data_IF_780690089981
#
_entry.id   IF_780690089981
#
_cell.length_a   1.000
_cell.length_b   1.000
_cell.length_c   1.000
_cell.angle_alpha   90.00
_cell.angle_beta   90.00
_cell.angle_gamma   90.00
#
_symmetry.space_group_name_H-M   'P 1'
#
loop_
_entity.id
_entity.type
_entity.pdbx_description
1 polymer ?
#
# COMPACT_ATOMS: atom_id res chain seq x y z
N UNK A 1 23.03 20.63 -5.30
CA UNK A 1 23.05 19.95 -6.48
C UNK A 1 21.44 19.10 -5.95
N UNK A 2 21.03 18.46 -4.55
CA UNK A 2 20.04 17.68 -4.23
C UNK A 2 18.58 19.05 -5.14
N UNK A 3 18.15 19.55 -4.82
CA UNK A 3 17.32 20.86 -5.28
C UNK A 3 17.34 20.44 -6.77
N UNK A 4 18.55 20.27 -7.35
CA UNK A 4 18.29 20.46 -8.97
C UNK A 4 17.80 19.02 -9.82
N UNK A 5 18.13 17.79 -8.60
CA UNK A 5 17.63 16.77 -8.96
C UNK A 5 16.58 16.12 -8.97
N UNK A 6 15.71 16.73 -7.67
CA UNK A 6 14.51 16.43 -6.94
C UNK A 6 13.46 17.78 -8.06
N UNK A 7 13.63 18.75 -8.59
CA UNK A 7 13.07 19.85 -9.23
C UNK A 7 13.30 18.83 -10.96
N UNK A 8 14.03 18.35 -11.76
CA UNK A 8 14.63 17.30 -12.59
C UNK A 8 13.42 16.43 -12.71
N UNK A 9 13.42 15.51 -11.91
CA UNK A 9 12.27 14.75 -11.51
C UNK A 9 11.09 15.21 -11.57
N UNK A 10 10.66 16.17 -10.92
CA UNK A 10 9.35 16.55 -10.44
C UNK A 10 8.78 17.36 -12.14
N UNK A 11 10.03 17.72 -13.25
CA UNK A 11 9.96 18.27 -14.02
C UNK A 11 9.33 16.58 -15.21
N UNK A 12 10.16 15.60 -14.99
CA UNK A 12 10.40 14.83 -15.69
C UNK A 12 8.78 13.97 -15.48
N UNK A 13 8.22 13.95 -14.76
CA UNK A 13 6.64 13.44 -13.74
C UNK A 13 5.76 14.36 -14.52
N UNK A 14 6.15 15.85 -14.38
CA UNK A 14 5.06 16.53 -15.04
C UNK A 14 4.78 16.22 -16.67
N UNK A 15 6.56 16.27 -17.24
CA UNK A 15 6.37 16.27 -18.54
C UNK A 15 5.62 15.31 -19.35
N UNK A 16 5.34 13.94 -18.36
CA UNK A 16 4.19 13.17 -19.32
C UNK A 16 2.58 13.30 -19.49
N UNK A 17 2.40 14.46 -18.83
CA UNK A 17 1.46 14.87 -18.79
C UNK A 17 0.71 16.21 -19.42
N UNK A 18 -0.27 16.44 -20.28
CA UNK A 18 -0.92 17.43 -20.75
C UNK A 18 -2.02 17.58 -20.58
N UNK A 19 -2.60 19.30 -19.85
CA UNK A 19 -4.08 19.26 -19.16
C UNK A 19 -4.36 17.76 -18.48
N UNK A 20 -3.63 17.70 -17.31
CA UNK A 20 -3.59 16.57 -16.37
C UNK A 20 -3.69 15.21 -17.11
N UNK A 21 -3.85 14.87 -18.64
CA UNK A 21 -3.93 13.42 -18.92
C UNK A 21 -3.08 12.93 -19.71
N UNK A 22 -2.29 12.00 -19.26
CA UNK A 22 -1.31 11.20 -19.85
C UNK A 22 -0.90 11.24 -21.54
N UNK A 23 0.09 11.32 -21.78
CA UNK A 23 0.92 11.56 -23.15
C UNK A 23 1.59 10.82 -23.15
N UNK A 24 0.98 9.66 -24.30
CA UNK A 24 2.02 8.36 -24.20
C UNK A 24 2.61 8.51 -25.42
N UNK A 25 3.02 9.00 -26.42
CA UNK A 25 4.27 9.40 -26.90
C UNK A 25 5.52 9.93 -25.80
N UNK A 26 5.17 11.00 -25.28
CA UNK A 26 6.25 11.09 -23.55
C UNK A 26 6.19 10.26 -22.83
N UNK A 27 5.62 9.36 -22.24
CA UNK A 27 5.87 8.26 -21.36
C UNK A 27 6.76 7.58 -22.27
N UNK A 28 6.41 7.02 -23.71
CA UNK A 28 7.61 6.02 -24.70
C UNK A 28 8.44 6.53 -24.69
N UNK A 29 9.12 7.92 -24.66
CA UNK A 29 10.24 8.44 -25.18
C UNK A 29 11.18 7.82 -23.71
N UNK A 30 10.72 7.69 -22.44
CA UNK A 30 11.57 7.17 -21.44
C UNK A 30 11.72 6.02 -21.61
N UNK A 31 10.78 5.06 -22.14
CA UNK A 31 10.84 3.73 -22.53
C UNK A 31 11.84 3.65 -23.32
N UNK A 32 12.30 4.05 -24.31
CA UNK A 32 12.99 4.01 -25.77
C UNK A 32 14.37 4.49 -25.25
N UNK A 33 14.51 5.72 -24.40
CA UNK A 33 15.53 6.45 -23.38
C UNK A 33 15.95 5.78 -22.41
N UNK A 34 15.76 4.24 -22.17
CA UNK A 34 15.86 3.81 -20.76
C UNK A 34 16.13 4.06 -19.49
N UNK A 35 15.42 5.60 -19.78
CA UNK A 35 15.01 6.03 -18.23
C UNK A 35 14.48 5.58 -17.22
N UNK A 36 13.72 4.19 -17.30
CA UNK A 36 12.90 4.06 -16.11
C UNK A 36 13.82 2.68 -15.43
N UNK A 37 14.70 2.18 -16.46
CA UNK A 37 15.80 1.23 -15.77
C UNK A 37 16.81 1.73 -15.13
N UNK A 38 17.14 3.35 -15.80
CA UNK A 38 18.13 4.08 -14.84
C UNK A 38 17.45 4.42 -13.46
N UNK A 39 16.03 4.68 -13.41
CA UNK A 39 15.46 5.13 -12.02
C UNK A 39 15.34 4.03 -10.86
N UNK A 40 14.95 2.64 -11.56
CA UNK A 40 15.25 1.57 -10.93
C UNK A 40 16.18 1.26 -10.46
N UNK A 41 17.22 1.52 -11.27
CA UNK A 41 18.88 1.05 -10.48
C UNK A 41 19.27 2.51 -9.51
N UNK A 42 18.71 3.79 -9.69
CA UNK A 42 18.97 4.06 -8.78
C UNK A 42 18.16 3.78 -7.67
N UNK A 43 16.93 3.66 -7.34
CA UNK A 43 16.27 2.93 -6.41
C UNK A 43 16.96 1.72 -5.63
N UNK A 44 17.06 0.85 -6.39
CA UNK A 44 17.81 -0.56 -5.58
C UNK A 44 18.94 -0.19 -5.16
N UNK A 45 20.04 0.90 -6.30
CA UNK A 45 21.35 1.17 -5.12
C UNK A 45 21.37 2.00 -4.11
N UNK A 46 20.27 3.04 -3.67
CA UNK A 46 19.83 3.26 -2.67
C UNK A 46 19.60 2.00 -1.49
N UNK A 47 18.76 1.31 -1.77
CA UNK A 47 18.06 0.38 -0.88
C UNK A 47 19.50 -0.92 -0.36
N UNK A 48 20.35 -1.03 -1.45
CA UNK A 48 21.52 -2.19 -1.09
C UNK A 48 22.23 -1.66 -0.14
N UNK A 49 22.16 -0.84 0.45
CA UNK A 49 23.28 -0.52 1.85
C UNK A 49 22.72 -1.01 3.29
N UNK A 50 21.99 -1.96 2.85
CA UNK A 50 20.94 -2.13 3.98
C UNK A 50 21.35 -4.02 4.89
N UNK A 51 22.35 -4.21 4.24
CA UNK A 51 23.04 -5.50 4.41
C UNK A 51 24.30 -4.81 6.26
N UNK A 52 23.47 -4.79 7.41
CA UNK A 52 24.19 -5.00 8.67
C UNK A 52 23.70 -3.88 9.45
N UNK A 53 23.19 -2.79 9.03
CA UNK A 53 23.05 -1.67 10.31
C UNK A 53 21.54 -1.11 11.15
N UNK A 54 20.96 -0.99 11.97
CA UNK A 54 19.71 -1.02 12.71
C UNK A 54 18.44 0.20 11.61
N UNK A 55 17.68 -0.59 12.24
CA UNK A 55 16.16 0.11 11.44
C UNK A 55 16.12 1.57 11.99
N UNK A 56 16.63 2.02 12.50
CA UNK A 56 16.37 3.69 12.78
C UNK A 56 17.06 5.13 12.07
N UNK A 57 18.39 4.58 12.23
CA UNK A 57 19.31 5.96 11.36
C UNK A 57 19.70 5.49 9.70
N UNK A 58 18.69 5.16 8.73
CA UNK A 58 19.45 4.80 7.53
C UNK A 58 19.75 6.19 6.61
N UNK A 59 20.87 6.88 7.07
CA UNK A 59 21.37 7.96 5.66
C UNK A 59 21.79 7.13 4.65
N UNK A 60 20.53 6.67 3.82
CA UNK A 60 20.75 6.82 2.04
C UNK A 60 21.32 8.06 1.39
N UNK A 61 22.56 7.82 1.40
CA UNK A 61 23.24 9.01 0.48
C UNK A 61 22.44 9.72 -0.25
N UNK A 62 21.34 9.08 -0.85
CA UNK A 62 20.25 10.12 -2.00
C UNK A 62 19.41 10.04 -0.50
N UNK A 63 18.68 11.61 -0.16
CA UNK A 63 17.86 12.23 0.31
C UNK A 63 16.15 10.94 -0.18
N UNK A 64 15.37 10.76 1.08
CA UNK A 64 14.25 10.19 0.56
C UNK A 64 13.11 10.78 -0.31
N UNK A 65 12.53 12.38 -0.05
CA UNK A 65 12.56 13.04 -1.08
C UNK A 65 12.43 12.82 -2.67
N UNK A 66 13.77 12.71 -2.81
CA UNK A 66 13.88 12.16 -3.93
C UNK A 66 13.77 10.98 -4.49
N UNK A 67 13.95 9.87 -3.67
CA UNK A 67 13.92 8.42 -4.04
C UNK A 67 12.30 8.67 -4.11
N UNK A 68 11.21 9.18 -3.44
CA UNK A 68 9.84 9.46 -3.61
C UNK A 68 9.99 9.89 -5.16
N UNK A 69 9.91 10.61 -5.34
CA UNK A 69 10.38 11.92 -6.85
C UNK A 69 10.33 10.91 -7.76
N UNK A 70 11.68 9.83 -7.92
CA UNK A 70 11.81 8.83 -8.88
C UNK A 70 10.59 8.03 -8.57
N UNK A 71 10.08 7.77 -7.60
CA UNK A 71 8.39 6.43 -7.64
C UNK A 71 7.84 7.19 -8.86
N UNK A 72 7.74 8.55 -7.77
CA UNK A 72 5.97 9.01 -8.50
C UNK A 72 6.70 9.40 -10.43
N UNK A 73 8.02 9.03 -10.56
CA UNK A 73 8.06 9.34 -12.33
C UNK A 73 7.87 7.97 -12.64
N UNK A 74 8.29 6.96 -11.77
CA UNK A 74 7.69 5.45 -12.60
C UNK A 74 6.55 5.40 -12.28
N UNK A 75 5.69 5.70 -11.44
CA UNK A 75 3.79 5.99 -11.69
C UNK A 75 3.11 6.55 -12.47
N UNK A 76 3.73 8.19 -12.99
CA UNK A 76 3.32 8.47 -14.06
C UNK A 76 3.54 7.72 -15.29
N UNK A 77 4.55 7.41 -15.42
CA UNK A 77 5.14 6.44 -16.75
C UNK A 77 4.15 4.67 -16.91
N UNK A 78 3.25 4.24 -15.78
CA UNK A 78 1.86 3.73 -16.20
C UNK A 78 0.74 3.99 -15.89
N UNK A 79 0.64 5.25 -15.83
CA UNK A 79 -0.65 5.71 -15.50
C UNK A 79 -1.04 6.01 -17.37
N UNK A 80 -2.68 5.63 -17.32
CA UNK A 80 -3.27 6.07 -18.42
C UNK A 80 -3.65 4.94 -19.53
N UNK A 81 -3.48 3.74 -18.96
CA UNK A 81 -3.81 2.50 -19.80
C UNK A 81 -2.98 2.46 -20.77
N UNK A 82 -1.45 1.76 -20.34
CA UNK A 82 -0.02 1.82 -20.78
C UNK A 82 0.29 1.06 -20.89
N UNK A 83 -0.58 -0.50 -21.32
CA UNK A 83 0.11 -1.78 -21.61
C UNK A 83 1.50 -2.36 -22.16
N UNK A 84 2.15 -1.44 -22.73
CA UNK A 84 3.31 -1.93 -23.32
C UNK A 84 4.58 -1.16 -22.37
N UNK A 85 3.96 -0.13 -21.40
CA UNK A 85 5.07 0.28 -20.53
C UNK A 85 4.75 -0.19 -18.73
N UNK A 86 3.63 -1.11 -18.72
CA UNK A 86 3.22 -1.92 -17.78
C UNK A 86 3.98 -3.04 -18.07
N UNK A 87 4.21 -3.73 -19.20
CA UNK A 87 4.86 -4.86 -19.14
C UNK A 87 6.58 -4.34 -19.16
N UNK A 88 6.91 -3.06 -19.81
CA UNK A 88 8.28 -3.20 -19.27
C UNK A 88 8.58 -2.79 -17.89
N UNK A 89 8.10 -2.15 -17.20
CA UNK A 89 8.14 -2.06 -15.92
C UNK A 89 8.02 -3.27 -15.16
N UNK A 90 6.90 -4.30 -15.63
CA UNK A 90 6.61 -5.68 -14.90
C UNK A 90 8.12 -6.28 -14.68
N UNK A 91 8.93 -6.49 -15.56
CA UNK A 91 10.60 -6.89 -15.48
C UNK A 91 11.05 -6.77 -13.92
N UNK A 92 10.57 -5.52 -13.26
CA UNK A 92 11.14 -4.69 -12.00
C UNK A 92 10.46 -5.37 -11.00
N UNK A 93 9.07 -6.04 -11.53
CA UNK A 93 8.19 -6.54 -10.06
C UNK A 93 9.05 -7.25 -8.77
N UNK A 94 9.86 -8.12 -9.02
CA UNK A 94 11.13 -8.58 -7.69
C UNK A 94 11.41 -7.46 -7.03
N UNK A 95 12.27 -6.34 -7.67
CA UNK A 95 12.83 -5.57 -6.93
C UNK A 95 11.24 -4.58 -6.21
N UNK A 96 9.84 -4.89 -6.49
CA UNK A 96 8.86 -4.07 -5.66
C UNK A 96 8.55 -4.86 -4.68
N UNK A 97 8.23 -5.91 -4.93
CA UNK A 97 8.20 -6.93 -4.02
C UNK A 97 8.77 -7.05 -2.94
N UNK A 98 9.99 -7.06 -3.15
CA UNK A 98 10.93 -7.21 -2.14
C UNK A 98 11.34 -5.65 -1.00
N UNK A 99 11.38 -4.57 -2.05
CA UNK A 99 10.70 -2.92 -1.36
C UNK A 99 9.69 -2.92 -0.58
N UNK A 100 8.55 -3.90 -1.12
CA UNK A 100 7.19 -3.27 0.28
C UNK A 100 7.40 -3.08 1.39
N UNK A 101 7.33 -2.44 1.95
CA UNK A 101 7.21 -2.06 3.43
C UNK A 101 8.39 -0.88 3.73
N UNK A 102 9.10 -0.65 2.72
CA UNK A 102 10.33 0.26 2.72
C UNK A 102 9.71 1.73 2.76
N UNK A 103 10.28 2.71 3.87
CA UNK A 103 9.75 4.04 3.90
C UNK A 103 9.44 4.61 2.40
N UNK A 104 9.28 4.79 1.42
CA UNK A 104 9.16 4.81 0.04
C UNK A 104 7.77 5.03 -0.60
N UNK A 105 7.01 5.58 -1.73
CA UNK A 105 5.86 5.28 -1.81
C UNK A 105 6.04 4.02 -3.62
N UNK A 106 6.07 2.58 -2.93
CA UNK A 106 6.15 1.72 -3.53
C UNK A 106 4.99 0.87 -3.65
N UNK A 107 4.40 0.64 -2.85
CA UNK A 107 2.82 0.27 -2.71
C UNK A 107 2.45 1.08 -3.93
N UNK A 108 2.30 2.14 -3.59
CA UNK A 108 1.17 3.06 -4.63
C UNK A 108 1.80 2.98 -5.90
N UNK A 109 2.88 2.82 -6.36
CA UNK A 109 3.84 2.71 -7.55
C UNK A 109 2.85 1.36 -8.21
N UNK A 110 3.30 0.22 -7.51
CA UNK A 110 3.02 -1.31 -7.36
C UNK A 110 1.20 -1.31 -8.02
N UNK A 111 0.61 -0.80 -7.33
CA UNK A 111 -0.80 -0.46 -7.21
C UNK A 111 -1.27 0.16 -8.49
N UNK A 112 -0.53 1.04 -8.97
CA UNK A 112 -0.72 1.62 -10.04
C UNK A 112 -0.49 0.41 -11.76
N UNK A 113 0.60 0.26 -11.56
CA UNK A 113 1.05 -0.88 -12.19
C UNK A 113 0.34 -1.90 -12.30
N UNK A 114 0.04 -2.95 -11.48
CA UNK A 114 -1.13 -3.91 -11.62
C UNK A 114 -2.96 -3.71 -11.75
N UNK A 115 -3.03 -2.42 -11.78
CA UNK A 115 -4.62 -1.74 -11.38
C UNK A 115 -5.35 -2.32 -12.93
N UNK A 116 -4.63 -1.91 -14.03
CA UNK A 116 -5.14 -2.19 -15.55
C UNK A 116 -4.58 -2.92 -16.49
N UNK A 117 -3.64 -4.23 -15.55
CA UNK A 117 -2.95 -5.01 -16.76
C UNK A 117 -3.30 -6.70 -16.30
N UNK A 118 -4.49 -7.45 -16.34
CA UNK A 118 -4.73 -8.59 -16.36
C UNK A 118 -3.74 -9.82 -16.30
N UNK A 119 -2.74 -9.20 -17.35
CA UNK A 119 -1.51 -10.54 -17.85
C UNK A 119 -0.35 -10.00 -16.74
N UNK A 120 -0.11 -8.63 -16.25
CA UNK A 120 0.64 -8.24 -14.99
C UNK A 120 0.22 -9.13 -13.85
N UNK A 121 -0.97 -8.87 -13.31
CA UNK A 121 -1.92 -9.90 -12.37
C UNK A 121 -1.66 -11.10 -12.43
N UNK A 122 -2.13 -12.05 -13.17
CA UNK A 122 -1.93 -13.41 -13.87
C UNK A 122 -0.58 -13.80 -13.35
N UNK A 123 0.52 -12.80 -13.65
CA UNK A 123 1.83 -13.81 -13.51
C UNK A 123 2.61 -13.52 -12.30
N UNK A 124 1.51 -12.80 -11.21
CA UNK A 124 1.93 -12.45 -9.68
C UNK A 124 1.41 -14.43 -9.17
N UNK A 125 2.01 -14.88 -8.34
CA UNK A 125 2.05 -16.26 -8.25
C UNK A 125 1.29 -15.99 -7.16
N UNK A 126 0.85 -17.55 -6.81
CA UNK A 126 0.49 -17.41 -4.93
C UNK A 126 1.03 -17.31 -3.74
N UNK A 127 2.58 -17.44 -3.63
CA UNK A 127 3.65 -16.87 -3.13
C UNK A 127 3.91 -15.79 -2.93
N UNK A 128 3.73 -15.21 -4.46
CA UNK A 128 4.22 -13.72 -4.32
C UNK A 128 2.79 -13.13 -3.21
N UNK A 129 1.77 -13.01 -3.77
CA UNK A 129 0.51 -12.78 -2.80
C UNK A 129 0.41 -13.20 -1.60
N UNK A 130 1.07 -14.47 -0.83
CA UNK A 130 1.15 -14.96 0.17
C UNK A 130 2.32 -13.79 0.88
N UNK A 131 3.56 -13.76 0.05
CA UNK A 131 4.54 -12.71 1.36
C UNK A 131 3.95 -11.44 1.18
N UNK A 132 2.92 -10.90 0.09
CA UNK A 132 2.55 -9.94 0.47
C UNK A 132 1.15 -9.56 1.46
N UNK A 133 0.79 -10.52 1.66
CA UNK A 133 -0.18 -10.51 2.93
C UNK A 133 0.68 -11.04 4.30
N UNK A 134 1.89 -11.69 4.06
CA UNK A 134 2.14 -11.80 5.46
C UNK A 134 3.42 -10.44 6.11
N UNK A 135 3.73 -9.98 4.81
CA UNK A 135 3.90 -8.32 5.35
C UNK A 135 2.73 -7.63 5.90
N UNK A 136 1.64 -7.18 5.11
CA UNK A 136 0.52 -6.76 5.81
C UNK A 136 0.12 -6.99 7.41
N UNK A 137 0.25 -8.64 7.92
CA UNK A 137 -0.11 -8.66 8.92
C UNK A 137 0.68 -8.53 10.30
N UNK A 138 2.19 -8.53 9.67
CA UNK A 138 3.36 -8.47 10.58
C UNK A 138 3.24 -6.30 10.65
N UNK A 139 2.54 -5.85 9.82
CA UNK A 139 2.39 -4.50 10.40
C UNK A 139 1.20 -3.72 10.83
N UNK A 140 -0.21 -4.75 10.54
CA UNK A 140 -1.27 -4.57 11.44
C UNK A 140 -0.89 -4.46 12.85
N UNK A 141 0.09 -5.34 13.30
CA UNK A 141 0.50 -5.63 14.95
C UNK A 141 1.24 -4.40 15.49
N UNK A 142 1.82 -3.37 14.43
CA UNK A 142 2.20 -2.63 14.90
C UNK A 142 1.52 -0.94 15.54
N UNK A 143 1.56 -0.86 16.29
CA UNK A 143 0.23 0.63 16.87
C UNK A 143 1.29 1.66 16.54
N UNK A 144 1.78 2.44 15.35
CA UNK A 144 1.59 3.91 15.04
C UNK A 144 1.39 3.90 13.50
N UNK A 145 0.88 5.14 13.36
CA UNK A 145 0.04 6.41 12.36
C UNK A 145 1.15 5.79 11.31
N UNK A 146 2.39 5.51 11.01
CA UNK A 146 3.22 5.13 9.58
C UNK A 146 2.57 3.74 9.29
N UNK A 147 2.19 2.66 10.53
CA UNK A 147 1.62 1.73 9.98
C UNK A 147 0.06 1.91 9.44
N UNK A 148 -0.69 2.47 9.89
CA UNK A 148 -2.17 2.83 9.57
C UNK A 148 -2.04 3.16 7.47
N UNK A 149 -1.09 3.90 7.43
CA UNK A 149 -0.95 4.64 5.82
C UNK A 149 -0.92 3.21 5.01
N UNK A 150 0.60 2.62 5.30
CA UNK A 150 0.87 1.99 4.86
C UNK A 150 0.29 0.37 4.72
N UNK A 151 -0.52 -0.11 5.58
CA UNK A 151 -1.41 -0.66 5.64
C UNK A 151 -2.84 -0.42 4.47
N UNK A 152 -2.93 0.68 5.14
CA UNK A 152 -3.85 0.93 3.49
C UNK A 152 -3.48 0.79 2.30
N UNK A 153 -2.39 1.35 2.05
CA UNK A 153 -2.07 0.61 0.67
C UNK A 153 -1.42 -0.27 0.08
N UNK A 154 -1.13 -1.49 1.11
CA UNK A 154 -1.35 -3.07 0.97
C UNK A 154 -2.85 -3.30 0.93
N UNK A 155 -3.49 -2.66 1.79
CA UNK A 155 -5.28 -3.64 0.63
C UNK A 155 -5.50 -2.74 -0.15
N UNK A 156 -5.16 -1.33 -0.65
CA UNK A 156 -5.52 -0.85 -2.17
C UNK A 156 -4.83 -1.97 -3.16
N UNK A 157 -3.30 -2.06 -2.87
CA UNK A 157 -3.33 -3.51 -3.74
C UNK A 157 -3.60 -4.30 -3.62
N UNK A 158 -3.92 -5.03 -1.99
CA UNK A 158 -4.31 -6.61 -2.50
C UNK A 158 -6.12 -6.04 -3.64
N UNK A 159 -6.61 -5.31 -3.00
CA UNK A 159 -7.78 -4.56 -3.95
C UNK A 159 -7.85 -4.75 -5.14
N UNK A 160 -6.62 -4.25 -5.66
CA UNK A 160 -6.77 -3.80 -7.15
C UNK A 160 -5.99 -5.70 -8.16
N UNK A 161 -5.85 -6.63 -6.76
CA UNK A 161 -5.71 -8.09 -7.35
C UNK A 161 -6.84 -8.77 -7.56
N UNK A 162 -8.08 -8.17 -6.82
CA UNK A 162 -9.12 -8.63 -6.59
C UNK A 162 -10.04 -8.83 -8.21
N UNK A 163 -9.89 -6.97 -8.19
CA UNK A 163 -10.47 -6.99 -9.64
C UNK A 163 -9.72 -5.99 -10.75
N UNK A 164 -9.55 -6.33 -11.98
CA UNK A 164 -8.97 -6.22 -12.95
C UNK A 164 -9.84 -5.44 -14.00
N UNK A 165 -9.77 -3.89 -14.38
CA UNK A 165 -10.59 -3.41 -15.39
C UNK A 165 -12.25 -3.82 -15.14
N UNK A 166 -12.32 -3.68 -13.81
CA UNK A 166 -14.00 -3.57 -13.90
C UNK A 166 -14.27 -5.62 -13.63
N UNK A 167 -13.15 -6.14 -13.93
CA UNK A 167 -13.45 -7.64 -14.08
C UNK A 167 -12.75 -8.65 -12.47
N UNK A 168 -13.86 -9.41 -11.92
CA UNK A 168 -13.18 -10.29 -10.76
C UNK A 168 -12.40 -11.38 -11.13
N UNK A 169 -11.40 -11.25 -10.30
CA UNK A 169 -10.18 -12.47 -10.75
C UNK A 169 -10.66 -13.11 -9.39
N UNK A 170 -11.07 -14.54 -9.74
CA UNK A 170 -11.65 -15.08 -8.59
C UNK A 170 -10.57 -15.97 -8.35
N UNK A 171 -9.42 -16.64 -9.20
CA UNK A 171 -8.22 -17.09 -8.44
C UNK A 171 -7.25 -16.51 -7.35
N UNK A 172 -7.41 -15.01 -7.01
CA UNK A 172 -7.25 -13.65 -6.75
C UNK A 172 -7.98 -13.73 -5.09
N UNK A 173 -9.01 -13.76 -5.84
CA UNK A 173 -10.14 -13.80 -4.13
C UNK A 173 -9.78 -14.52 -3.17
N UNK A 174 -10.26 -16.07 -4.00
CA UNK A 174 -9.79 -17.15 -3.50
C UNK A 174 -8.24 -16.88 -2.24
N UNK A 175 -7.57 -16.63 -3.13
CA UNK A 175 -6.22 -17.17 -2.53
C UNK A 175 -5.92 -15.52 -1.21
N UNK A 176 -6.42 -14.58 -1.78
CA UNK A 176 -6.32 -13.44 -0.84
C UNK A 176 -7.58 -13.61 0.90
N UNK A 177 -8.60 -14.22 0.51
CA UNK A 177 -9.81 -14.14 1.58
C UNK A 177 -9.11 -15.60 2.37
N UNK A 178 -8.64 -16.54 1.98
CA UNK A 178 -8.14 -17.76 2.46
C UNK A 178 -6.82 -17.09 3.70
N UNK A 179 -5.87 -16.18 2.90
CA UNK A 179 -4.84 -15.80 3.54
C UNK A 179 -5.20 -14.58 4.39
N UNK A 180 -6.20 -14.33 4.76
CA UNK A 180 -6.35 -13.04 5.58
C UNK A 180 -7.97 -13.22 6.02
N UNK A 181 -8.29 -14.94 6.19
CA UNK A 181 -9.82 -15.14 7.11
C UNK A 181 -9.42 -16.54 7.65
N UNK A 182 -8.50 -17.28 7.12
CA UNK A 182 -8.65 -18.46 7.62
C UNK A 182 -7.87 -18.52 8.77
N UNK A 183 -7.29 -17.73 9.33
CA UNK A 183 -6.21 -17.73 10.53
C UNK A 183 -6.79 -16.88 11.20
N UNK A 184 -6.47 -16.75 12.74
CA UNK A 184 -6.55 -16.08 13.95
C UNK A 184 -6.87 -14.37 13.38
N UNK A 185 -8.00 -14.45 13.95
CA UNK A 185 -9.39 -12.77 13.27
C UNK A 185 -8.00 -11.57 14.16
N UNK A 186 -6.77 -11.80 14.03
CA UNK A 186 -5.74 -10.88 14.75
C UNK A 186 -5.37 -9.99 13.95
N UNK A 187 -5.60 -9.51 13.26
CA UNK A 187 -5.03 -9.00 11.77
C UNK A 187 -6.65 -7.98 11.01
N UNK A 188 -7.77 -8.28 11.69
CA UNK A 188 -9.04 -7.69 11.38
C UNK A 188 -9.84 -7.16 12.22
N UNK A 189 -10.62 -6.25 12.00
CA UNK A 189 -11.29 -5.47 12.95
C UNK A 189 -12.81 -6.76 12.94
N UNK A 190 -13.14 -7.14 14.37
CA UNK A 190 -14.39 -7.71 14.55
C UNK A 190 -15.34 -7.07 14.19
N UNK A 191 -16.45 -6.24 13.74
CA UNK A 191 -17.54 -5.55 14.38
C UNK A 191 -18.46 -7.16 14.65
N UNK A 192 -19.34 -6.48 16.00
CA UNK A 192 -20.17 -7.35 16.35
C UNK A 192 -21.45 -6.17 16.79
N UNK A 193 -22.63 -6.82 16.61
CA UNK A 193 -24.03 -5.95 16.55
C UNK A 193 -24.54 -6.89 18.30
N UNK A 194 -24.70 -5.97 18.96
CA UNK A 194 -24.58 -5.98 20.26
C UNK A 194 -26.72 -5.40 20.33
N UNK A 195 -27.84 -5.98 20.93
CA UNK A 195 -28.68 -5.89 21.00
C UNK A 195 -28.34 -4.74 21.96
N UNK A 196 -29.70 -3.42 21.51
CA UNK A 196 -29.35 -1.99 22.39
C UNK A 196 -30.51 -2.70 23.36
N UNK A 197 -29.85 -3.12 24.34
CA UNK A 197 -30.19 -3.00 25.88
C UNK A 197 -30.83 -1.26 25.83
N UNK A 198 -32.47 -1.71 25.45
CA UNK A 198 -33.26 -0.56 26.15
C UNK A 198 -33.36 -0.45 27.82
N UNK A 199 -32.27 0.48 28.51
CA UNK A 199 -32.39 0.75 29.46
C UNK A 199 -33.71 1.17 29.77
N UNK A 200 -34.10 0.88 30.91
CA UNK A 200 -35.63 1.59 31.01
C UNK A 200 -35.16 2.59 31.69
N UNK A 201 -35.52 4.10 31.18
CA UNK A 201 -35.77 5.32 31.71
C UNK A 201 -35.79 4.55 32.89
N UNK A 202 -34.61 5.37 34.50
CA UNK A 202 -34.72 5.01 35.67
C UNK A 202 -36.18 5.92 35.97
N UNK A 203 -37.08 5.58 37.12
CA UNK A 203 -37.87 6.03 37.34
C UNK A 203 -37.36 7.28 37.85
N UNK A 204 -38.48 8.30 36.97
CA UNK A 204 -38.46 9.83 37.64
C UNK A 204 -37.97 9.97 38.87
N UNK A 205 -38.16 9.48 40.43
CA UNK A 205 -38.16 9.27 41.58
C UNK A 205 -36.61 8.94 41.73
N UNK A 206 -35.65 8.55 41.13
CA UNK A 206 -34.21 8.59 41.05
C UNK A 206 -33.54 9.52 40.62
N UNK A 207 -33.71 10.72 40.34
CA UNK A 207 -32.86 11.48 39.43
C UNK A 207 -32.52 12.82 40.64
N UNK A 208 -31.92 12.07 41.83
CA UNK A 208 -31.13 12.70 42.61
C UNK A 208 -29.57 11.87 42.34
N UNK A 209 -28.78 12.31 41.91
CA UNK A 209 -27.16 11.59 42.62
C UNK A 209 -26.83 11.05 41.34
N UNK A 210 -26.95 10.80 39.74
CA UNK A 210 -26.43 9.73 39.32
C UNK A 210 -24.60 10.87 38.91
N UNK A 211 -23.37 10.13 39.50
CA UNK A 211 -22.24 10.92 39.12
C UNK A 211 -21.89 10.51 37.72
N UNK A 212 -21.55 11.98 37.29
CA UNK A 212 -21.01 11.59 36.16
C UNK A 212 -19.92 10.84 35.81
N UNK A 213 -20.37 9.86 34.87
CA UNK A 213 -19.16 8.67 34.46
C UNK A 213 -18.57 9.35 34.14
N UNK A 214 -17.38 9.53 34.31
CA UNK A 214 -15.85 10.30 34.21
C UNK A 214 -15.44 8.43 33.98
N UNK A 215 -14.77 8.41 32.47
CA UNK A 215 -14.03 7.30 32.19
C UNK A 215 -13.46 6.92 32.94
N UNK A 216 -13.29 5.32 33.00
CA UNK A 216 -12.63 4.02 33.29
C UNK A 216 -12.99 2.92 33.38
N UNK A 217 -12.37 1.87 31.82
CA UNK A 217 -12.51 0.40 32.08
C UNK A 217 -13.30 -0.66 32.71
N UNK A 218 -14.46 -0.72 32.40
CA UNK A 218 -14.89 -2.20 32.65
C UNK A 218 -14.97 -3.37 32.14
N UNK A 219 -14.06 -3.92 31.47
CA UNK A 219 -13.92 -5.55 30.94
C UNK A 219 -15.17 -5.98 32.04
N UNK A 220 -16.22 -6.24 31.10
CA UNK A 220 -17.17 -7.18 31.27
C UNK A 220 -17.11 -8.60 30.87
N UNK A 221 -16.72 -9.64 31.23
CA UNK A 221 -16.55 -11.09 31.47
C UNK A 221 -17.59 -11.73 30.47
N UNK A 222 -17.62 -12.45 29.09
CA UNK A 222 -18.25 -13.27 28.91
C UNK A 222 -19.08 -14.00 29.96
N UNK A 223 -20.54 -14.00 30.54
CA UNK A 223 -21.02 -15.29 30.65
C UNK A 223 -21.20 -16.38 29.76
N UNK A 224 -20.67 -17.66 30.15
CA UNK A 224 -20.43 -18.65 29.76
C UNK A 224 -22.40 -19.46 29.58
N UNK A 225 -22.21 -20.07 28.66
CA UNK A 225 -23.38 -21.25 28.54
C UNK A 225 -22.90 -22.56 28.17
#
# INVERSE_FOLDING_TARGET
MVTNALAALRDLESFMFRDNKPVRERQKLLRNFHVVDKLVELLSKSMETRAGLDPGHGHTKTPKHVLNAACNVLKAYVVGNSRKNEHYLAKHIPFFQEHMGAPLEIESLYTELVRDDLQVVDSLKEDDVKQIVQKLKRMSSADNAHSDKLEREFLMFLGVLCVCEDTPVPSKQNTIARLLFDDEHDHVDVTRLFPSFIVPDPPEDQLGDAPFLTDEHKVIAPLAY
#
